data_IF_310298173235
#
_entry.id   IF_310298173235
#
_cell.length_a   1.000
_cell.length_b   1.000
_cell.length_c   1.000
_cell.angle_alpha   90.00
_cell.angle_beta   90.00
_cell.angle_gamma   90.00
#
_symmetry.space_group_name_H-M   'P 1'
#
loop_
_entity.id
_entity.type
_entity.pdbx_description
1 polymer ?
#
# COMPACT_ATOMS: atom_id res chain seq x y z
N UNK A 1 10.53 10.13 0.86
CA UNK A 1 12.19 10.79 0.76
C UNK A 1 13.24 11.66 1.17
N UNK A 2 13.77 12.00 1.60
CA UNK A 2 14.57 13.14 2.03
C UNK A 2 15.99 13.59 1.04
N UNK A 3 15.84 15.16 0.97
CA UNK A 3 17.19 15.14 -0.09
C UNK A 3 18.22 16.18 1.11
N UNK A 4 18.88 15.78 1.26
CA UNK A 4 20.20 16.56 2.26
C UNK A 4 21.32 17.42 1.24
N UNK A 5 21.34 18.56 1.30
CA UNK A 5 22.50 19.28 0.60
C UNK A 5 23.23 20.38 1.60
N UNK A 6 24.54 20.77 1.28
CA UNK A 6 25.14 21.96 1.63
C UNK A 6 25.61 23.04 0.66
N UNK A 7 25.50 24.12 0.59
CA UNK A 7 25.79 25.32 -0.22
C UNK A 7 24.19 25.22 -0.82
N UNK A 8 24.92 26.13 -1.93
CA UNK A 8 23.14 26.51 -3.28
C UNK A 8 23.44 25.93 -4.40
N UNK A 9 22.63 24.66 -4.57
CA UNK A 9 22.47 23.82 -5.43
C UNK A 9 21.93 25.13 -6.47
N UNK A 10 22.30 24.57 -8.25
CA UNK A 10 21.52 25.27 -8.86
C UNK A 10 19.96 24.89 -9.35
N UNK A 11 19.69 24.05 -10.21
CA UNK A 11 18.44 23.11 -10.35
C UNK A 11 18.93 21.83 -9.93
N UNK A 12 18.02 21.07 -9.28
CA UNK A 12 17.54 19.87 -8.62
C UNK A 12 16.52 18.70 -9.48
N UNK A 13 16.89 17.53 -10.17
CA UNK A 13 15.90 17.01 -10.63
C UNK A 13 16.10 15.69 -9.96
N UNK A 14 14.83 15.39 -8.98
CA UNK A 14 14.57 13.76 -7.96
C UNK A 14 13.50 12.86 -9.01
N UNK A 15 14.12 11.46 -9.80
CA UNK A 15 14.10 10.77 -10.22
C UNK A 15 13.72 9.65 -9.49
N UNK A 16 12.27 9.49 -9.52
CA UNK A 16 12.10 8.00 -9.08
C UNK A 16 11.47 6.49 -9.77
N UNK A 17 12.06 5.73 -10.08
CA UNK A 17 11.71 4.80 -10.94
C UNK A 17 11.06 3.51 -10.19
N UNK A 18 9.67 3.48 -9.91
CA UNK A 18 8.79 2.64 -9.37
C UNK A 18 8.47 1.52 -10.76
N UNK A 19 8.22 0.02 -10.16
CA UNK A 19 7.81 -1.09 -10.61
C UNK A 19 6.05 -0.28 -11.58
N UNK A 20 6.55 -1.59 -12.59
CA UNK A 20 5.68 -1.51 -13.82
C UNK A 20 4.07 -1.37 -13.29
N UNK A 21 2.48 -1.19 -13.67
CA UNK A 21 1.78 -0.93 -12.76
C UNK A 21 1.53 -0.36 -11.81
N UNK A 22 2.48 0.20 -10.86
CA UNK A 22 2.53 0.69 -9.22
C UNK A 22 2.20 2.44 -9.98
N UNK A 23 1.23 2.94 -9.53
CA UNK A 23 0.43 4.15 -10.03
C UNK A 23 0.77 5.15 -8.70
N UNK A 24 1.40 6.36 -9.25
CA UNK A 24 1.08 7.62 -8.24
C UNK A 24 -0.39 8.08 -7.55
N UNK A 25 -0.45 7.87 -6.67
CA UNK A 25 -1.99 8.38 -5.97
C UNK A 25 -2.07 9.78 -5.20
N UNK A 26 -1.01 10.05 -4.42
CA UNK A 26 -0.93 11.45 -3.67
C UNK A 26 0.53 11.91 -3.24
N UNK A 27 1.25 12.87 -3.21
CA UNK A 27 2.54 13.40 -3.29
C UNK A 27 2.49 14.42 -2.47
N UNK A 28 3.42 14.50 -1.85
CA UNK A 28 3.64 16.08 -1.02
C UNK A 28 5.50 16.81 -1.58
N UNK A 29 5.39 17.66 -1.41
CA UNK A 29 7.13 18.28 -1.80
C UNK A 29 6.80 19.88 -2.30
N UNK A 30 7.63 19.89 -1.01
CA UNK A 30 7.75 21.17 -0.73
C UNK A 30 9.06 22.28 -2.23
N UNK A 31 8.45 23.46 -2.49
CA UNK A 31 8.91 24.45 -3.59
C UNK A 31 9.19 23.64 -4.64
N UNK A 32 8.44 22.77 -4.94
CA UNK A 32 8.78 21.81 -6.57
C UNK A 32 8.09 23.33 -7.70
N UNK A 33 9.18 22.90 -8.79
CA UNK A 33 8.46 24.03 -9.66
C UNK A 33 7.88 23.17 -10.70
N UNK A 34 7.90 21.69 -10.19
CA UNK A 34 7.34 20.58 -11.17
C UNK A 34 6.87 19.47 -10.83
N UNK A 35 6.10 18.77 -10.42
CA UNK A 35 5.58 17.36 -10.19
C UNK A 35 4.89 16.30 -10.95
N UNK A 36 4.40 15.40 -10.74
CA UNK A 36 4.19 14.51 -11.14
C UNK A 36 2.24 13.95 -10.87
N UNK A 37 1.51 13.66 -11.88
CA UNK A 37 0.54 14.22 -11.45
C UNK A 37 0.12 12.59 -10.93
N UNK A 38 -1.34 12.74 -10.40
CA UNK A 38 -1.71 11.60 -9.76
C UNK A 38 -2.39 10.13 -11.13
N UNK A 39 -1.73 8.99 -10.95
CA UNK A 39 -2.02 8.04 -12.06
C UNK A 39 -0.86 8.37 -13.54
N UNK A 40 0.09 8.45 -13.03
CA UNK A 40 1.66 8.56 -13.47
C UNK A 40 2.04 7.37 -12.40
N UNK A 41 2.74 5.99 -13.34
CA UNK A 41 3.58 5.02 -13.46
C UNK A 41 4.69 5.07 -13.85
N UNK A 42 5.58 4.19 -13.67
CA UNK A 42 7.22 4.22 -13.97
C UNK A 42 7.82 5.66 -13.98
N UNK A 43 8.41 5.85 -14.40
CA UNK A 43 8.87 7.32 -14.08
C UNK A 43 8.21 8.13 -13.09
N UNK A 44 8.62 8.58 -12.08
CA UNK A 44 8.32 9.83 -11.44
C UNK A 44 9.31 10.88 -11.11
N UNK A 45 9.16 12.23 -11.41
CA UNK A 45 9.97 13.17 -11.93
C UNK A 45 9.04 14.63 -10.90
N UNK A 46 10.17 14.94 -10.29
CA UNK A 46 10.29 16.33 -9.06
C UNK A 46 11.22 17.34 -9.52
N UNK A 47 11.15 18.57 -9.69
CA UNK A 47 12.08 19.23 -10.42
C UNK A 47 11.96 20.62 -9.47
N UNK A 48 13.18 21.30 -9.29
CA UNK A 48 13.22 22.66 -8.35
C UNK A 48 14.23 23.39 -9.52
N UNK A 49 13.81 24.34 -9.91
CA UNK A 49 14.69 25.78 -10.21
C UNK A 49 15.47 26.18 -9.27
N UNK A 50 14.45 26.75 -7.98
CA UNK A 50 15.15 26.41 -6.46
C UNK A 50 15.05 25.55 -5.33
N UNK A 51 16.07 25.30 -4.75
CA UNK A 51 15.82 24.33 -3.86
C UNK A 51 15.24 24.75 -2.64
N UNK A 52 14.39 24.53 -1.89
CA UNK A 52 14.35 24.86 -0.20
C UNK A 52 15.55 24.75 0.28
N UNK A 53 15.27 25.02 2.02
CA UNK A 53 16.23 24.84 3.02
C UNK A 53 16.20 23.31 2.92
N UNK A 54 17.65 23.29 3.14
CA UNK A 54 17.78 21.30 3.51
C UNK A 54 17.79 20.93 4.85
N UNK A 55 17.10 19.92 5.06
CA UNK A 55 16.49 19.07 4.37
C UNK A 55 15.56 18.89 3.68
N UNK A 56 15.03 19.09 2.10
CA UNK A 56 13.93 19.42 1.21
C UNK A 56 13.21 17.96 1.42
N UNK A 57 12.00 17.48 1.76
CA UNK A 57 11.34 16.34 2.41
C UNK A 57 10.35 16.33 0.92
N UNK A 58 10.05 15.00 0.59
CA UNK A 58 9.09 14.42 -0.57
C UNK A 58 8.64 13.24 0.04
N UNK A 59 7.18 13.17 0.00
CA UNK A 59 6.59 12.41 0.41
C UNK A 59 5.28 11.81 -0.85
N UNK A 60 5.00 10.67 -1.06
CA UNK A 60 4.32 10.18 -2.38
C UNK A 60 3.79 8.74 -1.78
N UNK A 61 2.81 8.70 -2.08
CA UNK A 61 1.81 6.91 -1.90
C UNK A 61 1.60 6.32 -3.10
N UNK A 62 1.86 5.42 -3.14
CA UNK A 62 1.99 4.45 -4.50
C UNK A 62 0.94 3.42 -4.11
N UNK A 63 -0.50 2.95 -5.38
CA UNK A 63 -1.30 2.07 -5.73
C UNK A 63 -0.25 1.12 -5.88
N UNK A 64 -0.17 0.09 -5.11
CA UNK A 64 -0.21 -1.23 -5.67
C UNK A 64 -1.10 -2.51 -6.09
N UNK A 65 -1.11 -3.09 -7.49
CA UNK A 65 -1.79 -3.50 -7.85
C UNK A 65 -1.84 -5.26 -6.66
N UNK A 66 -2.91 -5.93 -6.11
CA UNK A 66 -2.93 -6.89 -5.24
C UNK A 66 -2.52 -8.16 -5.84
N UNK A 67 -2.08 -8.33 -7.02
CA UNK A 67 -1.79 -9.34 -7.61
C UNK A 67 -0.17 -9.10 -7.48
N UNK A 68 0.21 -8.36 -7.01
CA UNK A 68 1.79 -7.70 -7.12
C UNK A 68 2.28 -9.04 -5.88
N UNK A 69 3.45 -9.66 -7.02
CA UNK A 69 4.19 -11.01 -5.68
C UNK A 69 5.42 -10.60 -5.96
N UNK A 70 6.45 -11.31 -5.06
CA UNK A 70 7.81 -11.09 -4.92
C UNK A 70 8.25 -9.79 -4.84
N UNK A 71 9.59 -9.84 -4.86
CA UNK A 71 10.86 -8.90 -4.68
C UNK A 71 10.30 -7.88 -5.91
N UNK A 72 9.98 -6.04 -5.50
CA UNK A 72 10.19 -5.56 -6.84
C UNK A 72 11.12 -4.18 -5.67
N UNK A 73 11.82 -3.65 -6.89
CA UNK A 73 12.99 -2.83 -6.68
C UNK A 73 12.28 -1.47 -6.84
N UNK A 74 12.72 -0.43 -5.98
CA UNK A 74 12.41 1.52 -6.67
C UNK A 74 13.73 1.61 -6.19
N UNK A 75 13.90 2.28 -7.58
CA UNK A 75 15.41 3.15 -7.47
C UNK A 75 15.27 4.82 -7.91
N UNK A 76 16.07 5.37 -7.25
CA UNK A 76 15.98 6.71 -7.25
C UNK A 76 17.35 7.59 -7.25
N UNK A 77 17.03 8.94 -8.05
CA UNK A 77 18.64 9.16 -7.97
C UNK A 77 18.07 10.79 -7.93
N UNK A 78 19.04 11.33 -7.70
CA UNK A 78 19.10 13.20 -7.57
C UNK A 78 20.11 13.49 -8.75
N UNK A 79 19.33 14.62 -9.96
CA UNK A 79 20.25 14.64 -10.85
C UNK A 79 20.34 16.41 -10.51
N UNK A 80 21.66 16.92 -9.95
CA UNK A 80 21.71 18.24 -9.77
C UNK A 80 23.08 19.14 -10.99
N UNK A 81 22.41 19.97 -11.39
CA UNK A 81 22.89 21.11 -12.41
C UNK A 81 23.26 22.64 -11.53
N UNK A 82 24.50 22.94 -11.79
CA UNK A 82 25.41 23.83 -10.76
C UNK A 82 26.26 24.46 -12.39
N UNK A 83 25.42 25.59 -12.99
CA UNK A 83 26.03 26.33 -14.44
C UNK A 83 25.86 25.39 -15.14
N UNK A 84 27.06 24.76 -16.07
CA UNK A 84 27.24 24.10 -16.90
C UNK A 84 27.36 22.47 -16.67
N UNK A 85 27.38 22.54 -15.17
CA UNK A 85 27.70 21.13 -14.70
C UNK A 85 26.80 19.97 -14.49
N UNK A 86 26.35 19.10 -14.89
CA UNK A 86 25.41 18.33 -13.91
C UNK A 86 26.09 16.44 -13.78
N UNK A 87 25.67 16.50 -12.08
CA UNK A 87 26.15 15.41 -11.47
C UNK A 87 24.85 14.86 -11.34
N UNK A 88 24.85 13.29 -10.90
CA UNK A 88 23.61 12.33 -10.35
C UNK A 88 24.75 11.57 -8.79
N UNK A 89 23.65 11.58 -8.38
CA UNK A 89 23.45 11.03 -7.09
C UNK A 89 22.22 9.74 -6.76
N UNK A 90 22.78 8.61 -6.43
CA UNK A 90 21.81 7.72 -6.33
C UNK A 90 21.64 8.07 -5.04
N UNK A 91 20.20 7.56 -4.75
CA UNK A 91 19.47 7.34 -3.29
C UNK A 91 20.20 6.43 -2.29
N UNK A 92 20.04 6.14 -1.39
CA UNK A 92 20.66 5.12 -0.38
C UNK A 92 19.09 5.08 0.76
N UNK A 93 18.56 3.81 0.68
CA UNK A 93 19.09 2.22 -0.36
C UNK A 93 18.94 2.57 -1.48
N UNK A 94 19.90 1.77 -2.56
CA UNK A 94 19.41 1.62 -4.15
C UNK A 94 20.13 0.93 -4.86
N UNK A 95 18.96 -0.31 -5.09
CA UNK A 95 17.21 -0.44 -5.37
C UNK A 95 17.31 -0.35 -3.87
N UNK A 96 16.12 0.13 -3.46
CA UNK A 96 15.02 0.13 -2.32
C UNK A 96 14.15 -1.11 -2.65
N UNK A 97 14.44 -2.51 -1.97
CA UNK A 97 13.79 -3.36 -1.74
C UNK A 97 12.48 -3.76 -1.53
N UNK A 98 11.57 -4.29 -2.03
CA UNK A 98 10.14 -4.25 -1.01
C UNK A 98 10.08 -5.86 -1.81
N UNK A 99 9.57 -6.61 -0.80
CA UNK A 99 8.91 -7.83 -0.36
C UNK A 99 7.39 -7.74 -0.41
N UNK A 100 6.79 -8.71 -1.61
CA UNK A 100 5.58 -8.56 -1.45
C UNK A 100 4.82 -10.15 -1.70
N UNK A 101 4.41 -10.57 -0.34
CA UNK A 101 4.47 -11.83 0.05
C UNK A 101 2.64 -11.51 -0.57
N UNK A 102 2.08 -12.82 -0.55
CA UNK A 102 0.31 -13.34 -0.96
C UNK A 102 -0.11 -12.84 0.58
N UNK A 103 -1.10 -11.98 0.42
CA UNK A 103 -1.85 -12.18 1.86
C UNK A 103 -2.75 -13.43 1.61
N UNK A 104 -2.67 -14.48 2.83
CA UNK A 104 -3.62 -15.59 2.95
C UNK A 104 -4.75 -15.00 3.13
N UNK A 105 -5.82 -15.83 2.32
CA UNK A 105 -7.43 -15.61 2.77
C UNK A 105 -7.81 -15.53 4.15
N UNK A 106 -8.61 -15.50 4.38
CA UNK A 106 -8.81 -14.68 5.83
C UNK A 106 -9.35 -15.99 6.42
N UNK A 107 -10.14 -16.72 5.69
CA UNK A 107 -10.28 -18.35 6.22
C UNK A 107 -9.01 -19.10 6.10
N UNK A 108 -7.92 -18.35 6.26
CA UNK A 108 -6.44 -19.33 6.20
C UNK A 108 -6.22 -19.01 7.52
N UNK A 109 -6.42 -20.09 8.42
CA UNK A 109 -6.25 -19.76 9.89
C UNK A 109 -4.57 -20.07 9.84
N UNK A 110 -3.99 -20.87 9.42
CA UNK A 110 -2.72 -21.15 9.57
C UNK A 110 -1.63 -20.83 8.66
N UNK A 111 -2.01 -19.86 7.65
CA UNK A 111 -1.40 -18.93 7.21
C UNK A 111 -0.35 -19.65 6.42
N UNK A 112 -0.92 -21.10 5.51
CA UNK A 112 -0.31 -21.31 4.49
C UNK A 112 -0.76 -21.66 2.79
N UNK A 113 -1.52 -21.02 3.03
CA UNK A 113 -1.93 -20.79 1.52
C UNK A 113 -3.35 -21.56 1.25
N UNK A 114 -3.47 -22.40 1.71
CA UNK A 114 -4.74 -23.55 1.67
C UNK A 114 -6.02 -23.35 2.48
N UNK A 115 -7.25 -23.89 1.83
CA UNK A 115 -8.10 -23.50 2.71
C UNK A 115 -8.39 -25.19 2.94
N UNK A 116 -7.97 -25.68 4.06
CA UNK A 116 -8.31 -27.36 4.94
C UNK A 116 -9.53 -27.08 5.45
N UNK A 117 -9.80 -28.63 5.33
CA UNK A 117 -11.11 -28.89 5.77
C UNK A 117 -11.75 -28.10 7.49
N UNK A 118 -10.66 -28.17 8.19
CA UNK A 118 -11.11 -27.16 9.17
C UNK A 118 -11.88 -25.73 8.95
N UNK A 119 -10.74 -25.35 8.42
CA UNK A 119 -11.02 -23.76 7.58
C UNK A 119 -12.55 -23.71 7.04
N UNK A 120 -12.32 -24.62 6.15
CA UNK A 120 -13.61 -24.70 5.88
C UNK A 120 -14.92 -24.82 6.14
N UNK A 121 -14.86 -25.48 7.72
CA UNK A 121 -15.92 -25.44 8.54
C UNK A 121 -16.34 -24.54 9.48
N UNK A 122 -14.93 -23.69 9.38
CA UNK A 122 -14.97 -22.13 10.65
C UNK A 122 -16.09 -21.44 9.59
N UNK A 123 -15.26 -21.07 8.27
CA UNK A 123 -16.15 -20.44 7.28
C UNK A 123 -18.25 -21.04 7.37
N UNK A 124 -18.44 -21.90 6.84
CA UNK A 124 -19.46 -22.91 7.08
C UNK A 124 -20.55 -22.43 7.97
N UNK A 125 -19.95 -22.15 9.26
CA UNK A 125 -20.58 -22.13 10.74
C UNK A 125 -20.66 -20.47 10.75
N UNK A 126 -19.84 -19.67 10.27
CA UNK A 126 -20.01 -18.27 10.59
C UNK A 126 -21.37 -17.68 9.35
N UNK A 127 -21.03 -18.83 8.34
CA UNK A 127 -22.06 -18.54 7.16
C UNK A 127 -23.47 -18.22 7.14
N UNK A 128 -23.43 -20.12 7.97
CA UNK A 128 -24.31 -20.67 8.24
C UNK A 128 -25.33 -20.09 9.88
N UNK A 129 -24.56 -19.05 10.53
CA UNK A 129 -24.80 -18.19 11.73
C UNK A 129 -26.32 -18.09 11.35
N UNK A 130 -27.69 -18.19 12.71
CA UNK A 130 -28.87 -17.20 12.07
C UNK A 130 -29.03 -15.91 13.23
N UNK A 131 -30.20 -14.81 13.10
CA UNK A 131 -30.39 -14.38 13.91
C UNK A 131 -31.32 -14.90 14.47
N UNK A 132 -31.42 -15.15 16.13
CA UNK A 132 -32.35 -15.67 16.79
C UNK A 132 -33.59 -15.45 16.67
N UNK A 133 -33.59 -14.42 16.37
CA UNK A 133 -35.09 -13.29 16.54
C UNK A 133 -35.88 -13.16 15.10
N UNK A 134 -35.02 -13.88 14.08
CA UNK A 134 -34.93 -13.19 12.58
C UNK A 134 -35.74 -15.04 12.14
N UNK A 135 -34.77 -15.46 12.87
CA UNK A 135 -34.32 -17.28 11.81
C UNK A 135 -33.84 -17.37 10.53
N UNK A 136 -33.26 -15.83 10.01
CA UNK A 136 -32.65 -15.44 8.99
C UNK A 136 -30.76 -15.62 8.82
N UNK A 137 -30.34 -16.11 8.07
CA UNK A 137 -29.34 -16.51 7.98
C UNK A 137 -28.45 -14.64 8.16
N UNK A 138 -27.30 -14.47 9.14
CA UNK A 138 -26.79 -13.14 9.28
C UNK A 138 -25.86 -13.06 8.40
N UNK A 139 -24.66 -13.99 7.80
CA UNK A 139 -23.71 -13.99 6.91
C UNK A 139 -22.88 -12.97 7.55
N UNK A 140 -22.82 -12.88 8.93
CA UNK A 140 -22.28 -11.64 8.97
C UNK A 140 -21.62 -12.31 10.88
N UNK A 141 -20.19 -11.15 11.11
CA UNK A 141 -19.02 -11.73 11.94
C UNK A 141 -18.62 -10.49 12.59
N UNK A 142 -18.17 -10.18 13.47
CA UNK A 142 -17.46 -9.23 14.58
C UNK A 142 -15.88 -9.41 14.91
N UNK A 143 -15.02 -8.89 15.16
CA UNK A 143 -14.15 -8.82 15.75
C UNK A 143 -14.35 -9.28 17.24
N UNK A 144 -13.32 -10.46 17.85
CA UNK A 144 -13.79 -11.65 18.58
C UNK A 144 -12.17 -12.04 18.81
N UNK A 145 -11.29 -11.16 20.37
CA UNK A 145 -10.21 -11.44 20.16
C UNK A 145 -9.98 -12.75 21.38
N UNK A 146 -11.41 -13.20 21.52
CA UNK A 146 -11.52 -14.52 22.46
C UNK A 146 -11.18 -15.84 21.13
N UNK A 147 -11.96 -15.41 20.02
CA UNK A 147 -12.00 -16.13 19.07
C UNK A 147 -10.73 -17.02 18.52
N UNK A 148 -10.87 -18.28 18.05
CA UNK A 148 -9.34 -18.95 17.66
C UNK A 148 -9.09 -18.07 16.39
N UNK A 149 -9.84 -17.59 15.48
CA UNK A 149 -9.59 -16.98 14.51
C UNK A 149 -9.84 -15.09 14.56
N UNK A 150 -10.03 -14.60 15.63
CA UNK A 150 -10.45 -13.42 16.01
C UNK A 150 -11.48 -13.09 15.58
N UNK A 151 -12.55 -13.70 15.38
CA UNK A 151 -13.96 -13.58 14.70
C UNK A 151 -15.11 -14.05 15.56
N UNK A 152 -16.01 -13.48 15.88
CA UNK A 152 -17.09 -14.17 16.13
C UNK A 152 -18.46 -13.86 15.03
N UNK A 153 -19.65 -15.56 15.41
CA UNK A 153 -20.75 -14.95 14.39
C UNK A 153 -21.47 -13.68 14.99
N UNK A 154 -21.84 -12.87 13.97
CA UNK A 154 -22.79 -11.50 15.22
C UNK A 154 -24.04 -12.25 14.41
N UNK A 155 -24.91 -13.28 15.76
CA UNK A 155 -26.48 -13.75 15.41
C UNK A 155 -27.07 -12.19 15.94
N UNK A 156 -26.68 -10.79 16.21
CA UNK A 156 -27.74 -9.38 16.12
C UNK A 156 -27.95 -9.04 14.76
N UNK A 157 -26.90 -9.58 14.07
CA UNK A 157 -27.12 -8.20 12.62
C UNK A 157 -28.49 -8.57 11.51
N UNK A 158 -29.13 -7.46 11.55
CA UNK A 158 -30.67 -7.80 11.27
C UNK A 158 -30.46 -7.66 9.19
N UNK A 159 -29.57 -7.85 8.72
CA UNK A 159 -29.79 -7.64 7.03
C UNK A 159 -29.25 -9.07 6.33
N UNK A 160 -29.87 -9.44 5.71
CA UNK A 160 -29.63 -10.38 4.66
C UNK A 160 -28.84 -9.17 3.78
N UNK A 161 -27.85 -9.10 3.50
CA UNK A 161 -26.92 -8.65 2.42
C UNK A 161 -25.84 -7.82 2.72
N UNK A 162 -26.38 -7.23 4.23
CA UNK A 162 -25.38 -6.27 4.75
C UNK A 162 -24.11 -6.55 5.09
N UNK A 163 -23.03 -6.02 4.02
CA UNK A 163 -21.71 -6.52 4.22
C UNK A 163 -21.24 -5.79 5.23
N UNK A 164 -20.89 -6.63 6.15
CA UNK A 164 -20.27 -5.88 7.80
C UNK A 164 -18.93 -5.58 6.88
N UNK A 165 -18.47 -4.28 7.81
CA UNK A 165 -17.37 -3.99 7.24
C UNK A 165 -16.05 -4.68 7.65
N UNK A 166 -16.63 -6.05 8.02
CA UNK A 166 -15.51 -6.96 8.65
C UNK A 166 -15.15 -8.12 7.87
N UNK A 167 -16.41 -8.18 6.55
CA UNK A 167 -16.18 -8.72 5.63
C UNK A 167 -14.99 -9.22 5.06
N UNK A 168 -14.55 -10.27 4.71
CA UNK A 168 -13.06 -10.53 4.01
C UNK A 168 -13.38 -9.71 2.58
N UNK A 169 -12.18 -8.56 2.30
CA UNK A 169 -12.25 -7.55 1.12
C UNK A 169 -11.28 -8.20 -0.03
N UNK A 170 -11.66 -9.76 0.08
CA UNK A 170 -10.85 -10.47 -0.58
C UNK A 170 -11.68 -11.59 -2.14
N UNK A 171 -13.49 -11.06 -1.73
CA UNK A 171 -14.65 -11.44 -1.86
C UNK A 171 -15.10 -10.34 -3.10
#
# INVERSE_FOLDING_TARGET
STITYSGQPGSVVWQVLVPQNWQLTAQNSQGTSSAPVTGVAGLLEWRWTSLPASPVVITYTLSVPSETLGSKAITAQAQVTNGEVTGAVLAKPDPLILSMTPRPHSADLNGDYRIGLIELTRVIELYNTRNAALSRRTGAYLPDVSGEDGFAANASATGAGKISRYHDADT
#
